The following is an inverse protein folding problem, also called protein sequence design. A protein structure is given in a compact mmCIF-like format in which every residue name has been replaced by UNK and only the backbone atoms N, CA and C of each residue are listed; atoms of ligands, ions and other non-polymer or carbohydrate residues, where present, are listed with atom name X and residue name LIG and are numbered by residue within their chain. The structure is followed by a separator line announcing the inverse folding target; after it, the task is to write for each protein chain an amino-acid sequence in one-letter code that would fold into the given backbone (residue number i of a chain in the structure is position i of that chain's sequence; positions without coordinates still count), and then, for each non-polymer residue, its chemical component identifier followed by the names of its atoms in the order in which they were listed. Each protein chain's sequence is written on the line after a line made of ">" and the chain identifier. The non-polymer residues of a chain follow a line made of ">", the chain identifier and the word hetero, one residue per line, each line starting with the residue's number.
data_IF_386006312403
#
_entry.id   IF_386006312403
#
_cell.length_a   1.000
_cell.length_b   1.000
_cell.length_c   1.000
_cell.angle_alpha   90.00
_cell.angle_beta   90.00
_cell.angle_gamma   90.00
#
_symmetry.space_group_name_H-M   'P 1'
#
loop_
_entity.id
_entity.type
_entity.pdbx_description
1 polymer ?
#
# COMPACT_ATOMS: atom_id res chain seq x y z
N UNK A 1 -6.01 -2.15 -9.48
CA UNK A 1 -6.71 -0.69 -8.59
C UNK A 1 -7.39 -1.87 -7.80
N UNK A 2 -7.44 -1.27 -6.56
CA UNK A 2 -8.32 -1.71 -5.33
C UNK A 2 -9.62 -0.70 -5.18
N UNK A 3 -10.82 -0.79 -4.76
CA UNK A 3 -11.90 -0.20 -5.04
C UNK A 3 -12.90 -0.28 -3.97
N UNK A 4 -13.30 0.68 -2.95
CA UNK A 4 -14.17 -0.17 -1.91
C UNK A 4 -15.32 1.63 -1.71
N UNK A 5 -16.93 1.30 -1.50
CA UNK A 5 -17.45 2.25 -1.53
C UNK A 5 -17.43 2.19 0.34
N UNK A 6 -17.55 3.42 0.46
CA UNK A 6 -17.64 4.05 1.83
C UNK A 6 -18.94 3.77 2.86
N UNK A 7 -18.94 2.85 3.25
CA UNK A 7 -20.47 2.58 3.73
C UNK A 7 -20.84 3.60 5.35
N UNK A 8 -19.96 4.20 5.67
CA UNK A 8 -20.21 4.87 6.68
C UNK A 8 -19.06 6.31 6.52
N UNK A 9 -19.10 7.68 6.90
CA UNK A 9 -18.16 8.37 6.77
C UNK A 9 -17.13 8.08 7.35
N UNK A 10 -15.70 7.91 7.32
CA UNK A 10 -14.57 7.14 7.68
C UNK A 10 -13.58 8.46 7.55
N UNK A 11 -12.79 8.70 8.63
CA UNK A 11 -12.13 9.59 9.13
C UNK A 11 -10.84 9.30 8.09
N UNK A 12 -9.91 9.64 7.79
CA UNK A 12 -8.83 9.16 6.91
C UNK A 12 -7.42 9.49 7.97
N UNK A 13 -6.86 8.71 8.30
CA UNK A 13 -5.69 8.62 9.26
C UNK A 13 -4.06 9.55 8.89
N UNK A 14 -4.18 10.07 9.65
CA UNK A 14 -3.06 11.16 9.54
C UNK A 14 -1.95 10.56 8.46
N UNK A 15 -2.24 10.90 7.29
CA UNK A 15 -0.62 10.39 6.36
C UNK A 15 0.37 11.60 5.93
N UNK A 16 0.97 11.67 5.26
CA UNK A 16 2.47 12.74 4.37
C UNK A 16 1.23 13.77 3.82
N UNK A 17 -0.02 13.61 3.21
CA UNK A 17 -0.91 14.66 2.55
C UNK A 17 -2.01 15.04 3.60
N UNK A 18 -2.05 14.85 4.87
CA UNK A 18 -3.12 15.17 5.90
C UNK A 18 -2.63 16.96 6.14
N UNK A 19 -3.75 17.61 6.29
CA UNK A 19 -3.39 19.22 6.41
C UNK A 19 -2.23 19.35 7.57
N UNK A 20 -1.43 19.96 7.08
CA UNK A 20 -0.18 20.37 8.24
C UNK A 20 -0.29 22.15 8.29
N UNK A 21 0.32 22.21 9.59
CA UNK A 21 0.45 23.49 10.30
C UNK A 21 -0.30 24.11 11.18
N UNK A 22 -0.16 25.11 11.38
CA UNK A 22 -1.00 25.45 12.88
C UNK A 22 -2.21 25.71 12.89
N UNK A 23 -2.85 26.65 11.32
CA UNK A 23 -4.18 26.74 11.11
C UNK A 23 -5.09 25.54 10.69
N UNK A 24 -3.96 24.01 10.24
CA UNK A 24 -5.17 23.16 10.57
C UNK A 24 -4.53 21.82 11.81
N UNK A 25 -4.17 22.48 13.33
CA UNK A 25 -4.19 21.75 13.86
C UNK A 25 -5.37 21.61 14.43
N UNK A 26 -5.39 19.90 14.31
CA UNK A 26 -6.64 18.86 14.72
C UNK A 26 -7.94 18.62 13.92
N UNK A 27 -7.14 19.12 12.91
CA UNK A 27 -8.57 19.05 11.21
C UNK A 27 -7.79 18.06 10.98
N UNK A 28 -9.08 16.55 10.47
CA UNK A 28 -8.71 15.54 9.46
C UNK A 28 -9.37 15.54 8.30
N UNK A 29 -9.42 14.82 7.55
CA UNK A 29 -9.79 14.59 6.48
C UNK A 29 -10.75 13.44 6.95
N UNK A 30 -12.36 13.33 6.00
CA UNK A 30 -13.38 12.82 6.49
C UNK A 30 -13.99 12.54 4.84
N UNK A 31 -13.36 11.12 4.48
CA UNK A 31 -14.61 10.30 3.57
C UNK A 31 -16.52 10.69 3.70
N UNK A 32 -17.20 10.91 3.31
CA UNK A 32 -18.60 10.97 2.94
C UNK A 32 -19.16 9.69 3.19
N UNK A 33 -19.97 9.06 3.77
CA UNK A 33 -20.79 7.91 3.33
C UNK A 33 -21.23 7.97 1.72
N UNK A 34 -21.07 6.95 0.84
CA UNK A 34 -21.40 6.91 -0.35
C UNK A 34 -20.98 7.04 -1.73
N UNK A 35 -19.38 7.67 -0.91
CA UNK A 35 -18.26 7.95 -2.14
C UNK A 35 -17.47 6.77 -1.86
N UNK A 36 -16.82 6.50 -3.14
CA UNK A 36 -15.56 5.78 -3.17
C UNK A 36 -14.04 5.90 -3.31
N UNK A 37 -13.58 5.27 -2.31
CA UNK A 37 -12.11 4.83 -2.51
C UNK A 37 -11.37 3.91 -3.67
N UNK A 38 -10.30 4.84 -3.65
CA UNK A 38 -9.56 4.34 -5.05
C UNK A 38 -7.95 4.30 -4.40
N UNK A 39 -7.42 2.97 -4.48
CA UNK A 39 -6.19 3.07 -4.30
C UNK A 39 -5.27 2.13 -5.88
N UNK A 40 -4.27 2.46 -5.67
CA UNK A 40 -3.81 2.73 -6.83
C UNK A 40 -2.34 1.90 -6.72
N UNK A 41 -2.00 1.02 -6.53
CA UNK A 41 -0.56 0.04 -6.47
C UNK A 41 0.47 0.86 -7.51
N UNK A 42 0.07 0.13 -8.68
CA UNK A 42 0.96 0.57 -10.03
C UNK A 42 1.48 2.17 -9.83
N UNK A 43 1.00 3.36 -9.27
CA UNK A 43 2.04 4.47 -8.55
C UNK A 43 2.77 4.45 -8.07
N UNK A 44 3.06 3.33 -7.00
CA UNK A 44 4.10 2.93 -6.70
C UNK A 44 5.16 1.76 -6.84
N UNK A 45 4.48 1.47 -7.98
CA UNK A 45 5.20 0.37 -8.67
C UNK A 45 6.17 0.99 -9.87
N UNK A 46 6.10 2.33 -10.35
CA UNK A 46 6.64 2.97 -11.33
C UNK A 46 6.93 4.40 -10.63
N UNK A 47 7.23 4.47 -8.99
CA UNK A 47 8.30 5.59 -8.62
C UNK A 47 9.03 5.32 -8.32
N UNK A 48 9.70 6.63 -9.17
CA UNK A 48 11.19 6.32 -8.94
C UNK A 48 11.97 7.22 -7.72
N UNK A 49 11.19 7.26 -6.75
CA UNK A 49 11.61 7.53 -5.50
C UNK A 49 11.68 5.95 -4.81
N UNK A 50 11.41 5.36 -5.32
CA UNK A 50 11.30 3.37 -5.02
C UNK A 50 12.47 2.55 -5.38
N UNK A 51 12.36 2.88 -6.89
CA UNK A 51 12.39 1.84 -8.48
C UNK A 51 13.86 2.98 -8.88
N UNK A 52 14.88 2.17 -8.91
CA UNK A 52 16.10 2.73 -9.90
C UNK A 52 15.58 2.44 -11.11
N UNK A 53 15.40 3.34 -12.27
CA UNK A 53 15.77 3.06 -13.53
C UNK A 53 13.81 3.11 -13.59
N UNK A 54 13.01 3.26 -12.58
CA UNK A 54 11.45 2.92 -13.03
C UNK A 54 10.74 3.01 -14.09
N UNK A 55 11.24 3.50 -15.13
CA UNK A 55 10.54 3.54 -16.86
C UNK A 55 10.96 2.89 -17.33
N UNK A 56 12.14 1.85 -16.98
CA UNK A 56 12.74 0.53 -18.26
C UNK A 56 12.84 -0.16 -17.41
N UNK A 57 12.21 -1.81 -18.43
CA UNK A 57 12.19 -2.85 -17.96
C UNK A 57 13.93 -3.36 -18.03
N UNK A 58 13.72 -3.70 -16.92
CA UNK A 58 14.70 -4.30 -15.77
C UNK A 58 14.50 -5.69 -15.05
N UNK A 59 14.80 -6.91 -15.86
CA UNK A 59 14.43 -7.80 -15.01
C UNK A 59 15.80 -8.44 -14.19
N UNK A 60 16.72 -7.96 -14.02
CA UNK A 60 17.91 -8.39 -12.95
C UNK A 60 17.45 -7.41 -11.33
N UNK A 61 16.44 -6.34 -11.82
CA UNK A 61 15.76 -5.74 -9.86
C UNK A 61 15.43 -6.49 -8.93
N UNK A 62 15.10 -7.74 -9.43
CA UNK A 62 14.82 -8.66 -8.49
C UNK A 62 15.65 -9.33 -7.92
N UNK A 63 16.72 -9.23 -8.59
CA UNK A 63 18.08 -9.95 -8.09
C UNK A 63 18.85 -9.26 -7.44
N UNK A 64 18.39 -7.78 -7.01
CA UNK A 64 19.73 -7.17 -6.33
C UNK A 64 19.16 -7.13 -5.13
N UNK A 65 20.12 -7.33 -4.21
CA UNK A 65 19.90 -7.80 -2.52
C UNK A 65 19.80 -6.52 -1.91
N UNK A 66 20.33 -5.62 -2.37
CA UNK A 66 20.31 -4.34 -1.93
C UNK A 66 18.77 -3.45 -1.99
N UNK A 67 17.81 -3.79 -3.44
CA UNK A 67 17.00 -3.27 -4.31
C UNK A 67 15.78 -3.55 -3.42
N UNK A 68 14.71 -2.51 -3.97
CA UNK A 68 13.61 -2.42 -2.98
C UNK A 68 12.94 -3.66 -3.09
N UNK A 69 12.60 -4.56 -4.04
CA UNK A 69 12.29 -5.73 -4.38
C UNK A 69 12.90 -6.45 -3.41
N UNK A 70 14.10 -6.78 -2.99
CA UNK A 70 14.41 -7.38 -1.41
C UNK A 70 13.82 -7.17 -0.73
N UNK A 71 13.88 -6.05 -0.14
CA UNK A 71 13.43 -5.04 0.98
C UNK A 71 11.78 -5.71 1.00
N UNK A 72 11.22 -5.56 -0.03
CA UNK A 72 9.77 -5.96 -0.08
C UNK A 72 9.75 -7.54 0.63
N UNK A 73 10.26 -8.53 -0.38
CA UNK A 73 10.12 -9.40 -0.52
C UNK A 73 10.91 -10.21 1.18
N UNK A 74 11.67 -9.61 2.16
CA UNK A 74 11.90 -9.47 3.05
C UNK A 74 10.48 -8.96 4.14
N UNK A 75 10.11 -8.37 3.98
CA UNK A 75 9.12 -7.88 4.51
C UNK A 75 7.90 -8.92 4.85
N UNK A 76 7.71 -9.40 3.29
CA UNK A 76 6.57 -10.62 3.36
C UNK A 76 7.14 -11.78 3.86
N UNK A 77 8.07 -12.27 3.67
CA UNK A 77 8.55 -13.31 4.42
C UNK A 77 9.34 -13.70 5.49
N UNK A 78 9.80 -12.51 6.13
CA UNK A 78 10.10 -12.34 7.34
C UNK A 78 8.82 -13.41 8.07
N UNK A 79 9.16 -14.13 9.24
CA UNK A 79 7.75 -14.69 9.94
C UNK A 79 7.43 -14.13 11.30
N UNK A 80 8.39 -12.86 11.36
CA UNK A 80 7.73 -11.74 12.20
C UNK A 80 6.26 -10.85 11.44
N UNK A 81 6.61 -11.24 9.89
CA UNK A 81 5.47 -10.29 9.55
C UNK A 81 3.64 -10.80 9.98
N UNK A 82 3.16 -10.14 10.78
CA UNK A 82 1.96 -10.45 10.67
C UNK A 82 1.16 -11.13 9.52
N UNK A 83 0.87 -12.15 9.78
CA UNK A 83 -0.07 -13.22 8.61
C UNK A 83 -1.54 -13.16 9.37
N UNK A 84 -2.78 -12.75 8.16
CA UNK A 84 -4.27 -13.36 8.35
C UNK A 84 -5.33 -13.83 7.87
N UNK A 85 -5.76 -14.97 8.15
CA UNK A 85 -6.34 -15.94 7.48
C UNK A 85 -8.00 -15.16 7.49
N UNK A 86 -8.48 -14.74 6.13
CA UNK A 86 -9.99 -14.66 5.59
C UNK A 86 -10.64 -15.84 5.85
N UNK A 87 -10.41 -16.70 5.42
CA UNK A 87 -11.45 -17.57 5.24
C UNK A 87 -10.96 -18.32 4.00
N UNK A 88 -9.34 -18.04 3.11
CA UNK A 88 -9.12 -19.05 1.98
C UNK A 88 -7.48 -19.27 2.23
N UNK A 89 -6.95 -19.40 3.45
CA UNK A 89 -5.41 -19.31 3.70
C UNK A 89 -5.23 -18.23 4.11
N UNK A 90 -3.85 -18.17 5.07
CA UNK A 90 -2.95 -17.16 5.65
C UNK A 90 -2.59 -16.48 4.17
N UNK A 91 -2.67 -14.98 4.80
CA UNK A 91 -2.04 -13.90 3.89
C UNK A 91 -1.53 -13.14 4.67
N UNK A 92 0.08 -12.10 4.04
CA UNK A 92 0.62 -11.07 4.55
C UNK A 92 -0.77 -10.00 5.35
N UNK A 93 -0.81 -9.81 6.46
CA UNK A 93 -1.28 -8.74 6.76
C UNK A 93 -0.84 -7.35 5.80
N UNK A 94 -0.14 -7.30 6.26
CA UNK A 94 1.12 -6.13 5.28
C UNK A 94 0.57 -5.36 4.12
N UNK A 95 0.20 -4.46 3.91
CA UNK A 95 0.22 -3.30 3.06
C UNK A 95 1.00 -2.30 2.54
N UNK A 96 2.15 -2.54 2.72
CA UNK A 96 3.35 -1.55 3.31
C UNK A 96 4.31 -1.41 1.85
N UNK A 97 4.57 -3.13 1.42
CA UNK A 97 4.91 -3.44 -0.03
C UNK A 97 4.62 -2.21 -0.82
N UNK A 98 5.73 -1.55 -1.39
CA UNK A 98 5.31 -0.77 -3.13
C UNK A 98 5.14 -1.26 -4.27
N UNK A 99 5.41 -2.96 -4.24
CA UNK A 99 4.64 -3.75 -5.45
C UNK A 99 3.85 -4.84 -4.34
N UNK A 100 2.83 -4.18 -5.21
CA UNK A 100 1.27 -5.44 -5.10
C UNK A 100 0.67 -5.55 -6.22
N UNK A 101 1.41 -6.22 -7.41
CA UNK A 101 0.77 -6.81 -8.32
C UNK A 101 -0.79 -7.69 -8.04
N UNK A 102 -0.89 -7.96 -6.74
CA UNK A 102 -2.16 -9.02 -6.34
C UNK A 102 -2.79 -8.72 -5.57
N UNK A 103 -3.00 -6.87 -5.53
CA UNK A 103 -3.34 -6.14 -4.30
C UNK A 103 -3.51 -6.54 -2.80
N UNK A 104 -4.44 -6.41 -1.94
CA UNK A 104 -4.39 -6.80 -0.39
C UNK A 104 -5.56 -6.66 0.19
N UNK A 105 -5.33 -7.68 1.63
CA UNK A 105 -6.37 -7.90 2.33
C UNK A 105 -7.47 -8.44 1.86
N UNK A 106 -8.49 -9.12 2.26
CA UNK A 106 -9.51 -10.06 1.98
C UNK A 106 -10.36 -9.81 0.91
N UNK A 107 -9.55 -9.27 0.12
CA UNK A 107 -9.72 -9.02 -1.53
C UNK A 107 -8.66 -9.17 -2.14
N UNK A 108 -7.69 -10.10 -1.96
CA UNK A 108 -6.33 -10.24 -2.39
C UNK A 108 -6.52 -11.14 -3.61
N UNK A 109 -5.90 -11.15 -4.71
CA UNK A 109 -6.38 -12.34 -6.16
C UNK A 109 -5.39 -13.45 -5.17
#
# INVERSE_FOLDING_TARGET
>A
SIMRKCINDMVVPASLAAPTGRANEGQTFVVPKGHYLLASPAVAQVDPRVWRDADKWDPLRWLDPMGAAAQAGSLYNDEQGEKIDYGWGAVSKGTESPYQPFGAGRHRC
#
